data_IF_537749005262
#
_entry.id   IF_537749005262
#
_cell.length_a   1.000
_cell.length_b   1.000
_cell.length_c   1.000
_cell.angle_alpha   90.00
_cell.angle_beta   90.00
_cell.angle_gamma   90.00
#
_symmetry.space_group_name_H-M   'P 1'
#
loop_
_entity.id
_entity.type
_entity.pdbx_description
1 polymer ?
#
# COMPACT_ATOMS: atom_id res chain seq x y z
N UNK A 1 -14.63 15.45 5.16
CA UNK A 1 -15.36 14.66 6.65
C UNK A 1 -16.46 15.75 7.03
N UNK A 2 -15.62 16.71 7.68
CA UNK A 2 -16.85 17.55 8.72
C UNK A 2 -17.86 18.20 7.97
N UNK A 3 -17.62 18.47 6.14
CA UNK A 3 -18.88 19.04 5.64
C UNK A 3 -19.75 17.85 5.32
N UNK A 4 -18.95 16.75 5.05
CA UNK A 4 -20.36 15.63 4.62
C UNK A 4 -21.00 14.80 6.03
N UNK A 5 -20.67 15.10 6.88
CA UNK A 5 -21.23 15.46 8.05
C UNK A 5 -22.58 16.15 8.86
N UNK A 6 -22.02 17.77 8.02
CA UNK A 6 -23.12 18.68 8.83
C UNK A 6 -24.02 18.51 7.52
N UNK A 7 -23.51 18.65 6.69
CA UNK A 7 -24.71 18.55 5.47
C UNK A 7 -26.31 17.94 5.88
N UNK A 8 -26.51 17.20 6.65
CA UNK A 8 -27.51 16.95 6.92
C UNK A 8 -28.26 17.56 8.07
N UNK A 9 -27.59 18.88 8.32
CA UNK A 9 -28.16 19.69 9.38
C UNK A 9 -28.01 20.86 8.46
N UNK A 10 -27.89 21.29 7.48
CA UNK A 10 -27.98 22.42 6.67
C UNK A 10 -26.70 23.01 7.05
N UNK A 11 -25.56 22.68 7.64
CA UNK A 11 -24.89 23.44 8.20
C UNK A 11 -22.87 23.08 7.39
N UNK A 12 -22.15 24.22 7.49
CA UNK A 12 -20.70 24.20 6.70
C UNK A 12 -19.93 24.69 8.01
N UNK A 13 -18.91 23.90 7.81
CA UNK A 13 -17.55 24.87 8.10
C UNK A 13 -16.99 25.16 7.40
N UNK A 14 -16.44 26.63 7.28
CA UNK A 14 -15.97 27.03 6.46
C UNK A 14 -13.78 27.14 6.72
N UNK A 15 -13.30 27.28 5.89
CA UNK A 15 -11.54 27.57 6.79
C UNK A 15 -11.38 28.41 7.00
N UNK A 16 -10.64 28.40 8.37
CA UNK A 16 -10.61 29.49 9.20
C UNK A 16 -8.91 30.14 9.05
N UNK A 17 -8.11 29.56 8.06
CA UNK A 17 -6.78 29.88 7.87
C UNK A 17 -5.95 28.71 7.46
N UNK A 18 -4.41 28.50 7.68
CA UNK A 18 -3.57 27.11 7.25
C UNK A 18 -2.78 26.99 8.13
N UNK A 19 -2.27 25.86 8.53
CA UNK A 19 -1.10 25.27 9.64
C UNK A 19 -0.08 25.29 8.41
N UNK A 20 1.40 25.70 8.88
CA UNK A 20 2.56 24.46 8.43
C UNK A 20 2.75 23.68 9.18
N UNK A 21 2.86 22.44 8.21
CA UNK A 21 3.35 21.29 8.81
C UNK A 21 4.71 21.15 7.75
N UNK A 22 5.33 20.08 8.87
CA UNK A 22 6.68 19.15 8.08
C UNK A 22 6.39 17.91 8.01
N UNK A 23 6.23 17.19 6.59
CA UNK A 23 6.14 15.86 6.25
C UNK A 23 8.24 15.85 5.89
N UNK A 24 8.48 14.69 6.65
CA UNK A 24 9.85 13.91 6.39
C UNK A 24 10.56 15.45 5.66
N UNK A 25 11.52 16.41 6.39
CA UNK A 25 11.81 17.72 6.20
C UNK A 25 11.10 18.45 5.23
N UNK A 26 9.72 18.40 3.97
CA UNK A 26 9.14 19.06 3.58
C UNK A 26 7.95 20.38 3.75
N UNK A 27 8.30 21.61 4.55
CA UNK A 27 7.20 22.25 4.60
C UNK A 27 6.14 22.53 3.32
N UNK A 28 4.64 22.10 4.27
CA UNK A 28 3.87 22.27 3.79
C UNK A 28 2.46 22.80 4.42
N UNK A 29 1.91 23.19 3.45
CA UNK A 29 0.65 24.20 3.96
C UNK A 29 -0.93 23.30 4.33
N UNK A 30 -2.10 22.83 5.10
CA UNK A 30 -2.46 22.44 5.26
C UNK A 30 -3.69 23.37 5.52
N UNK A 31 -5.24 23.06 5.52
CA UNK A 31 -6.41 23.89 5.87
C UNK A 31 -6.26 23.48 7.54
N UNK A 32 -6.36 24.74 8.25
CA UNK A 32 -6.63 24.55 9.87
C UNK A 32 -7.89 24.13 10.27
N UNK A 33 -7.81 22.91 11.19
CA UNK A 33 -8.64 22.12 11.20
C UNK A 33 -8.93 22.52 12.81
N UNK A 34 -10.39 23.30 13.17
CA UNK A 34 -11.02 24.11 14.64
C UNK A 34 -10.78 23.10 15.46
N UNK A 35 -10.93 23.46 16.74
CA UNK A 35 -10.92 22.13 17.94
C UNK A 35 -12.21 21.89 17.89
N UNK A 36 -13.31 22.36 17.46
CA UNK A 36 -14.81 22.07 17.31
C UNK A 36 -14.80 21.11 16.02
N UNK A 37 -14.34 21.14 15.34
CA UNK A 37 -14.48 19.72 13.82
C UNK A 37 -13.27 18.75 14.39
N UNK A 38 -12.33 18.97 15.12
CA UNK A 38 -11.18 17.93 15.57
C UNK A 38 -12.10 16.85 16.46
N UNK A 39 -13.54 17.88 16.93
CA UNK A 39 -13.96 16.88 18.18
C UNK A 39 -15.05 16.21 17.58
N UNK A 40 -15.74 16.87 16.38
CA UNK A 40 -16.53 16.16 15.17
C UNK A 40 -15.95 14.76 14.69
N UNK A 41 -14.91 14.98 14.11
CA UNK A 41 -14.29 14.01 13.31
C UNK A 41 -13.72 12.51 14.11
N UNK A 42 -13.26 13.04 15.67
CA UNK A 42 -13.43 12.00 16.33
C UNK A 42 -14.47 11.10 16.79
N UNK A 43 -15.55 11.78 17.25
CA UNK A 43 -16.92 11.48 17.44
C UNK A 43 -17.50 10.49 16.63
N UNK A 44 -17.54 10.91 15.30
CA UNK A 44 -17.78 9.98 14.20
C UNK A 44 -17.20 8.65 13.68
N UNK A 45 -15.97 8.81 14.05
CA UNK A 45 -15.16 7.72 14.30
C UNK A 45 -15.37 6.73 15.34
N UNK A 46 -15.09 7.34 16.85
CA UNK A 46 -15.40 6.42 17.73
C UNK A 46 -17.03 5.60 17.69
N UNK A 47 -17.77 5.94 16.32
CA UNK A 47 -19.23 5.93 16.97
C UNK A 47 -19.57 5.15 15.52
N UNK A 48 -18.32 4.77 14.52
CA UNK A 48 -18.31 4.08 13.37
C UNK A 48 -18.93 4.25 12.19
N UNK A 49 -19.28 6.14 12.33
CA UNK A 49 -20.36 7.49 10.89
C UNK A 49 -19.11 7.07 10.16
N UNK A 50 -19.16 6.12 9.18
CA UNK A 50 -18.33 6.02 7.92
C UNK A 50 -18.72 6.74 6.77
N UNK A 51 -19.76 7.02 6.34
CA UNK A 51 -20.38 7.59 5.29
C UNK A 51 -19.30 8.98 4.82
N UNK A 52 -19.20 10.27 6.23
CA UNK A 52 -18.38 11.11 5.76
C UNK A 52 -16.89 10.88 5.38
N UNK A 53 -16.48 10.00 5.92
CA UNK A 53 -15.08 8.99 5.99
C UNK A 53 -15.10 8.93 4.43
N UNK A 54 -16.23 8.34 3.61
CA UNK A 54 -16.00 7.93 2.54
C UNK A 54 -15.79 9.30 0.95
N UNK A 55 -16.22 10.13 1.48
CA UNK A 55 -16.50 11.86 0.52
C UNK A 55 -14.75 12.01 0.75
N UNK A 56 -13.72 11.32 1.13
CA UNK A 56 -12.71 11.96 1.52
C UNK A 56 -11.75 10.76 0.02
N UNK A 57 -10.51 11.48 -0.86
CA UNK A 57 -10.05 10.66 -1.99
C UNK A 57 -9.00 10.95 -1.42
N UNK A 58 -7.87 9.53 -0.94
CA UNK A 58 -6.22 9.52 -1.36
C UNK A 58 -5.41 8.74 -2.31
N UNK A 59 -4.23 9.26 -2.94
CA UNK A 59 -4.45 8.18 -3.72
C UNK A 59 -2.54 8.24 -3.40
N UNK A 60 -2.36 6.62 -3.39
CA UNK A 60 -0.56 6.52 -2.97
C UNK A 60 0.09 5.92 -4.03
N UNK A 61 1.19 6.22 -4.14
CA UNK A 61 2.27 5.68 -5.17
C UNK A 61 3.00 4.54 -4.17
N UNK A 62 2.70 3.55 -4.68
CA UNK A 62 3.37 2.19 -3.84
C UNK A 62 4.48 1.18 -4.10
N UNK A 63 5.59 0.64 -4.15
CA UNK A 63 6.55 0.26 -4.63
C UNK A 63 6.55 -0.64 -3.48
N UNK A 64 6.41 -2.50 -3.75
CA UNK A 64 6.57 -3.26 -3.13
C UNK A 64 7.03 -4.33 -3.46
N UNK A 65 7.29 -5.58 -3.29
CA UNK A 65 7.34 -7.32 -4.21
C UNK A 65 5.78 -7.46 -4.32
N UNK A 66 5.99 -8.21 -5.79
CA UNK A 66 4.50 -8.47 -6.20
C UNK A 66 3.91 -9.65 -4.90
N UNK A 67 4.51 -10.38 -4.03
CA UNK A 67 4.19 -11.20 -3.31
C UNK A 67 3.51 -9.98 -2.20
N UNK A 68 3.50 -9.08 -2.12
CA UNK A 68 3.21 -7.89 -0.83
C UNK A 68 1.76 -7.72 -2.25
N UNK A 69 2.06 -6.94 -3.19
CA UNK A 69 0.84 -6.74 -4.31
C UNK A 69 -0.07 -7.42 -4.27
N UNK A 70 0.08 -8.92 -4.31
CA UNK A 70 -1.28 -9.71 -4.49
C UNK A 70 -1.51 -10.07 -2.96
N UNK A 71 -1.00 -9.55 -2.19
CA UNK A 71 -1.78 -9.45 -0.77
C UNK A 71 -2.38 -8.09 -0.22
N UNK A 72 -1.98 -7.64 -0.86
CA UNK A 72 -2.90 -6.29 -0.87
C UNK A 72 -4.13 -5.92 -2.05
N UNK A 73 -3.32 -6.14 -2.82
CA UNK A 73 -4.47 -6.21 -3.84
C UNK A 73 -6.02 -7.39 -3.88
N UNK A 74 -6.20 -8.01 -2.33
CA UNK A 74 -7.15 -8.55 -2.03
C UNK A 74 -8.14 -7.37 -1.61
N UNK A 75 -7.75 -6.16 -1.44
CA UNK A 75 -8.65 -5.34 -0.73
C UNK A 75 -9.56 -4.56 -1.81
N UNK A 76 -10.20 -4.64 -2.27
CA UNK A 76 -11.46 -4.23 -3.49
C UNK A 76 -11.96 -2.84 -3.15
N UNK A 77 -12.77 -2.88 -2.00
CA UNK A 77 -13.99 -2.26 -1.86
C UNK A 77 -13.09 -0.48 -1.72
N UNK A 78 -14.05 -0.26 -2.55
CA UNK A 78 -13.57 1.80 -2.15
C UNK A 78 -12.38 1.68 -2.84
N UNK A 79 -11.27 0.82 -3.05
CA UNK A 79 -10.80 1.25 -3.62
C UNK A 79 -10.22 0.84 -5.32
N UNK A 80 -9.20 1.56 -6.13
CA UNK A 80 -9.26 1.74 -7.34
C UNK A 80 -7.19 1.07 -7.30
N UNK A 81 -7.10 0.44 -8.41
CA UNK A 81 -5.77 -0.15 -8.34
C UNK A 81 -5.05 0.12 -9.92
N UNK A 82 -3.76 0.92 -10.42
CA UNK A 82 -3.15 0.57 -11.32
C UNK A 82 -1.36 0.71 -11.29
N UNK A 83 -1.31 -0.81 -11.88
CA UNK A 83 -0.20 -1.26 -11.67
C UNK A 83 0.41 -0.96 -12.89
N UNK A 84 1.46 -0.82 -12.92
CA UNK A 84 3.09 -1.50 -13.79
C UNK A 84 2.80 -2.54 -14.42
N UNK A 85 2.90 -2.42 -15.63
CA UNK A 85 2.87 -3.65 -16.39
C UNK A 85 4.01 -4.37 -17.01
N UNK A 86 4.49 -5.66 -16.55
CA UNK A 86 5.57 -6.00 -17.57
C UNK A 86 5.54 -6.63 -18.54
N UNK A 87 4.34 -6.35 -19.22
CA UNK A 87 3.92 -6.56 -20.56
C UNK A 87 4.48 -5.71 -21.47
N UNK A 88 4.70 -4.46 -21.20
CA UNK A 88 5.22 -3.10 -21.90
C UNK A 88 6.87 -2.48 -21.63
N UNK A 89 7.10 -3.71 -20.30
CA UNK A 89 8.96 -2.96 -19.80
C UNK A 89 9.80 -3.92 -19.85
N UNK A 90 11.09 -4.03 -20.26
CA UNK A 90 11.51 -5.20 -20.88
C UNK A 90 12.98 -4.86 -20.17
N UNK A 91 13.06 -3.81 -18.79
CA UNK A 91 14.26 -3.18 -17.92
C UNK A 91 14.51 -4.97 -16.98
N UNK A 92 15.40 -4.87 -16.56
CA UNK A 92 15.85 -5.82 -15.69
C UNK A 92 15.07 -5.23 -14.38
N UNK A 93 14.21 -6.25 -13.28
CA UNK A 93 13.16 -5.71 -12.44
C UNK A 93 14.48 -5.91 -11.38
N UNK A 94 14.00 -5.03 -10.48
CA UNK A 94 14.47 -4.89 -8.88
C UNK A 94 14.15 -6.03 -8.26
N UNK A 95 15.15 -6.47 -7.23
CA UNK A 95 14.13 -8.11 -6.49
C UNK A 95 14.65 -7.85 -4.77
N UNK A 96 13.37 -8.06 -4.28
CA UNK A 96 13.45 -7.56 -2.83
C UNK A 96 14.12 -8.84 -2.25
N UNK A 97 15.35 -8.87 -1.35
CA UNK A 97 15.64 -9.65 -0.28
C UNK A 97 15.59 -9.13 1.16
N UNK A 98 14.99 -9.88 1.98
CA UNK A 98 14.67 -9.56 3.49
C UNK A 98 16.60 -9.57 4.02
N UNK A 99 16.34 -8.79 5.08
CA UNK A 99 17.49 -8.69 6.11
C UNK A 99 18.36 -9.85 6.97
N UNK A 100 17.15 -10.37 7.20
CA UNK A 100 17.19 -11.46 7.78
C UNK A 100 15.62 -12.64 7.66
N UNK A 101 16.19 -13.70 7.58
CA UNK A 101 15.13 -14.79 7.33
C UNK A 101 14.14 -15.42 8.59
N UNK A 102 13.53 -15.36 8.82
CA UNK A 102 12.73 -15.52 9.84
C UNK A 102 12.15 -17.65 9.72
N UNK A 103 12.31 -18.29 10.88
CA UNK A 103 11.72 -19.41 10.98
C UNK A 103 9.78 -19.38 10.74
N UNK A 104 9.17 -20.61 10.76
CA UNK A 104 8.24 -20.85 11.11
C UNK A 104 8.00 -20.55 12.20
N UNK A 105 6.73 -19.87 12.65
CA UNK A 105 5.88 -20.22 13.91
C UNK A 105 5.13 -21.48 14.33
N UNK A 106 5.38 -21.91 15.45
CA UNK A 106 4.85 -23.24 15.93
C UNK A 106 3.33 -23.09 16.31
N UNK A 107 3.16 -21.79 16.85
CA UNK A 107 1.60 -21.99 17.39
C UNK A 107 0.15 -20.84 16.20
N UNK A 108 1.26 -20.68 14.99
CA UNK A 108 0.60 -19.84 14.03
C UNK A 108 0.19 -20.38 13.29
N UNK A 109 -0.74 -20.10 12.71
CA UNK A 109 -1.33 -20.45 11.20
C UNK A 109 -1.00 -19.92 10.14
N UNK A 110 -0.09 -18.81 9.83
CA UNK A 110 0.46 -17.90 9.37
C UNK A 110 1.20 -16.81 10.38
N UNK A 111 2.39 -16.47 9.92
CA UNK A 111 3.30 -15.48 10.42
C UNK A 111 4.27 -16.12 10.54
N UNK A 112 5.55 -15.91 11.07
CA UNK A 112 6.65 -16.12 11.56
C UNK A 112 7.12 -16.08 12.73
N UNK A 113 8.25 -16.84 13.16
CA UNK A 113 8.80 -17.02 14.57
C UNK A 113 9.45 -15.26 14.97
N UNK A 114 10.02 -15.16 15.92
CA UNK A 114 11.22 -14.23 15.86
C UNK A 114 12.51 -14.76 16.00
N UNK A 115 12.87 -16.31 15.38
CA UNK A 115 14.10 -16.78 15.36
C UNK A 115 14.51 -16.56 13.92
N UNK A 116 15.87 -16.06 13.56
CA UNK A 116 15.92 -16.00 12.72
C UNK A 116 17.22 -17.21 12.11
N UNK A 117 17.21 -17.50 10.52
CA UNK A 117 18.79 -18.61 10.56
C UNK A 117 19.05 -17.20 9.24
N UNK A 118 20.28 -18.15 8.95
CA UNK A 118 21.35 -17.37 7.46
C UNK A 118 20.34 -18.67 6.52
N UNK A 119 20.45 -17.89 5.48
CA UNK A 119 19.40 -18.70 4.20
C UNK A 119 20.49 -17.69 2.69
N UNK A 120 20.97 -18.04 1.60
CA UNK A 120 21.14 -17.43 0.54
C UNK A 120 19.92 -17.61 -0.70
N UNK A 121 19.06 -16.55 -1.16
CA UNK A 121 18.68 -17.14 -2.05
C UNK A 121 18.98 -16.50 -3.11
N UNK A 122 20.29 -16.17 -3.14
CA UNK A 122 21.25 -14.40 -4.21
C UNK A 122 21.84 -15.86 -5.51
N UNK A 123 21.61 -17.44 -5.42
CA UNK A 123 22.02 -18.26 -6.19
C UNK A 123 20.65 -17.99 -7.27
N UNK A 124 19.37 -18.61 -6.80
CA UNK A 124 18.33 -18.85 -7.60
C UNK A 124 17.64 -17.04 -8.22
N UNK A 125 17.98 -15.72 -7.50
CA UNK A 125 17.54 -14.37 -8.39
C UNK A 125 18.60 -14.54 -9.29
N UNK A 126 19.87 -14.22 -9.20
CA UNK A 126 20.67 -14.32 -10.32
C UNK A 126 20.60 -15.03 -11.43
N UNK A 127 20.06 -16.64 -11.18
CA UNK A 127 19.50 -17.81 -12.18
C UNK A 127 18.75 -17.15 -13.03
N UNK A 128 17.52 -16.32 -11.90
CA UNK A 128 15.79 -16.03 -12.80
C UNK A 128 16.08 -14.70 -13.23
N UNK A 129 17.13 -13.62 -13.11
CA UNK A 129 17.51 -12.33 -13.87
C UNK A 129 17.87 -12.78 -14.78
N UNK A 130 19.30 -13.67 -15.13
CA UNK A 130 19.91 -13.65 -16.31
C UNK A 130 18.73 -15.07 -17.02
N UNK A 131 17.87 -15.45 -16.47
CA UNK A 131 17.06 -15.81 -17.67
C UNK A 131 16.12 -15.25 -18.02
N UNK A 132 15.21 -14.32 -17.76
CA UNK A 132 14.41 -13.28 -18.42
C UNK A 132 15.02 -12.55 -19.33
N UNK A 133 16.59 -12.08 -18.64
CA UNK A 133 17.44 -10.96 -19.39
C UNK A 133 17.74 -12.00 -21.29
N UNK A 134 17.90 -13.50 -20.68
CA UNK A 134 18.72 -14.02 -22.35
C UNK A 134 16.90 -14.24 -23.29
N UNK A 135 16.10 -14.54 -22.44
CA UNK A 135 14.66 -14.40 -23.51
C UNK A 135 14.42 -13.20 -23.82
N UNK A 136 14.38 -11.96 -22.91
CA UNK A 136 14.17 -10.48 -24.02
C UNK A 136 15.30 -10.77 -25.04
N UNK A 137 16.45 -10.88 -25.10
CA UNK A 137 17.64 -10.75 -26.10
C UNK A 137 17.24 -11.39 -26.79
N UNK A 138 16.84 -12.48 -27.02
CA UNK A 138 16.01 -14.07 -27.76
C UNK A 138 14.78 -13.56 -28.55
N UNK A 139 14.47 -12.37 -28.14
CA UNK A 139 13.07 -11.64 -29.02
C UNK A 139 11.72 -12.42 -28.58
N UNK A 140 11.82 -12.82 -27.34
CA UNK A 140 10.52 -13.28 -26.57
C UNK A 140 10.08 -12.37 -26.09
N UNK A 141 8.34 -11.95 -26.36
CA UNK A 141 7.59 -10.94 -25.33
C UNK A 141 8.12 -10.94 -24.27
N UNK A 142 7.81 -9.67 -23.54
CA UNK A 142 7.84 -9.26 -22.11
C UNK A 142 6.45 -10.28 -21.07
N UNK A 143 5.41 -10.28 -22.04
CA UNK A 143 4.39 -10.67 -21.27
C UNK A 143 4.88 -12.12 -20.96
N UNK A 144 5.76 -13.42 -22.08
CA UNK A 144 5.89 -14.50 -21.65
C UNK A 144 7.51 -14.27 -20.73
N UNK A 145 7.99 -13.44 -21.29
CA UNK A 145 9.81 -13.79 -20.33
C UNK A 145 9.39 -13.28 -18.73
N UNK A 146 8.34 -12.49 -18.49
CA UNK A 146 8.19 -12.33 -17.18
C UNK A 146 7.62 -13.67 -15.71
N UNK A 147 7.56 -14.63 -16.66
CA UNK A 147 6.54 -15.74 -16.40
C UNK A 147 8.22 -16.55 -15.24
N UNK A 148 9.39 -16.03 -15.91
CA UNK A 148 10.73 -16.64 -15.04
C UNK A 148 10.93 -15.78 -13.59
N UNK A 149 9.92 -14.35 -13.65
CA UNK A 149 10.80 -13.72 -12.51
C UNK A 149 10.10 -14.25 -10.93
N UNK A 150 10.37 -13.59 -9.91
CA UNK A 150 10.30 -14.45 -8.78
C UNK A 150 8.99 -13.44 -7.89
N UNK A 151 8.07 -13.85 -7.25
CA UNK A 151 7.44 -13.10 -6.55
C UNK A 151 8.09 -12.05 -5.73
N UNK A 152 9.32 -12.23 -5.36
CA UNK A 152 10.12 -11.33 -4.99
C UNK A 152 10.06 -10.01 -5.50
N UNK A 153 10.17 -10.12 -6.99
CA UNK A 153 10.43 -9.01 -8.35
C UNK A 153 9.49 -7.67 -7.10
N UNK A 154 10.17 -6.27 -7.26
CA UNK A 154 9.16 -5.58 -7.35
C UNK A 154 8.58 -5.10 -8.33
N UNK A 155 7.22 -4.42 -7.62
CA UNK A 155 6.07 -3.68 -8.90
C UNK A 155 5.87 -2.52 -7.95
N UNK A 156 5.39 -1.60 -9.45
CA UNK A 156 4.49 -0.07 -8.55
C UNK A 156 3.19 0.13 -9.14
N UNK A 157 2.96 0.60 -7.77
CA UNK A 157 1.53 1.30 -8.22
C UNK A 157 0.36 2.06 -8.03
N UNK A 158 -0.64 2.67 -8.45
CA UNK A 158 -1.30 4.00 -7.97
C UNK A 158 -2.37 2.96 -7.48
N UNK A 159 -2.63 3.57 -6.28
CA UNK A 159 -3.82 3.25 -5.30
C UNK A 159 -4.59 4.16 -4.64
N UNK A 160 -5.89 4.36 -5.07
CA UNK A 160 -6.88 5.40 -4.82
C UNK A 160 -8.06 4.95 -4.34
N UNK A 161 -8.51 5.81 -2.94
CA UNK A 161 -10.02 5.52 -2.18
C UNK A 161 -10.11 6.32 -1.78
N UNK A 162 -10.85 5.98 -0.69
CA UNK A 162 -11.70 6.62 0.51
C UNK A 162 -10.39 6.37 1.69
N UNK A 163 -10.61 7.55 3.02
CA UNK A 163 -9.89 7.44 4.27
C UNK A 163 -10.88 5.83 4.80
N UNK A 164 -12.37 5.69 4.48
CA UNK A 164 -12.62 4.41 4.94
C UNK A 164 -12.28 3.28 4.63
N UNK A 165 -12.11 3.42 3.26
CA UNK A 165 -11.35 2.53 3.28
C UNK A 165 -10.06 1.86 3.33
N UNK A 166 -9.21 2.94 3.11
CA UNK A 166 -7.64 2.67 3.58
C UNK A 166 -7.77 2.40 5.13
N UNK A 167 -8.74 2.77 5.92
CA UNK A 167 -8.88 2.60 7.60
C UNK A 167 -9.10 1.18 7.39
N UNK A 168 -10.21 0.71 6.50
CA UNK A 168 -10.08 -0.89 6.84
C UNK A 168 -9.10 -1.81 6.15
N UNK A 169 -8.16 -1.46 5.69
CA UNK A 169 -7.24 -1.96 4.86
C UNK A 169 -6.20 -1.77 6.47
N UNK A 170 -5.97 -1.02 6.97
CA UNK A 170 -5.17 -0.43 8.24
C UNK A 170 -5.72 -1.81 9.44
N UNK A 171 -6.63 -1.62 9.66
CA UNK A 171 -7.03 -2.48 10.52
C UNK A 171 -7.56 -4.07 10.38
N UNK A 172 -7.37 -4.14 9.00
CA UNK A 172 -7.20 -5.89 8.99
C UNK A 172 -5.25 -5.82 8.30
N UNK A 173 -4.62 -5.40 8.63
CA UNK A 173 -3.13 -5.51 8.36
C UNK A 173 -2.39 -4.86 9.57
N UNK A 174 -2.91 -4.64 10.46
CA UNK A 174 -2.49 -4.10 11.96
C UNK A 174 -2.05 -4.90 12.83
N UNK A 175 -3.18 -6.55 12.75
CA UNK A 175 -3.30 -7.66 13.78
C UNK A 175 -1.83 -8.18 13.30
N UNK A 176 -1.98 -8.50 14.67
CA UNK A 176 -0.44 -9.41 14.91
C UNK A 176 -0.26 -10.62 14.19
N UNK A 177 -1.01 -11.11 13.70
CA UNK A 177 -1.58 -12.13 12.76
C UNK A 177 -1.14 -11.84 11.45
N UNK A 178 -1.44 -10.50 10.44
CA UNK A 178 -1.49 -10.11 9.87
C UNK A 178 -0.31 -10.23 8.62
#
# INVERSE_FOLDING_TARGET
VVNAARVSFGKRSVEEGYDQIDIDGYQTTVPHISSKDRKLIRYLAMHNHWTPFAHTSITLHIKAPVFVARQLGKHQVGLVWNEISRRYVDYTPEIYTPEEWRLAADDKKQGSSNQTVEYSVQPAYVFALQCYQNMIESGIAPEQARMVLPQSTYTEWYWTGSLAAFHRVCTQRTAEDA
#
